data_IF_729798456217
#
_entry.id   IF_729798456217
#
_cell.length_a   1.000
_cell.length_b   1.000
_cell.length_c   1.000
_cell.angle_alpha   90.00
_cell.angle_beta   90.00
_cell.angle_gamma   90.00
#
_symmetry.space_group_name_H-M   'P 1'
#
loop_
_entity.id
_entity.type
_entity.pdbx_description
1 polymer ?
#
# COMPACT_ATOMS: atom_id res chain seq x y z
N UNK A 1 24.16 24.68 48.55
CA UNK A 1 23.02 23.26 48.82
C UNK A 1 22.29 23.63 47.42
N UNK A 2 22.41 22.76 46.58
CA UNK A 2 21.58 22.70 45.20
C UNK A 2 20.07 22.23 45.93
N UNK A 3 18.85 22.37 46.13
CA UNK A 3 17.79 21.81 46.00
C UNK A 3 16.97 21.22 44.67
N UNK A 4 16.76 20.34 44.39
CA UNK A 4 16.05 19.70 43.25
C UNK A 4 14.85 19.33 43.30
N UNK A 5 13.54 19.86 43.45
CA UNK A 5 12.15 19.04 43.29
C UNK A 5 11.88 18.02 42.83
N UNK A 6 11.67 17.33 43.36
CA UNK A 6 11.34 15.43 42.47
C UNK A 6 10.40 15.44 41.59
N UNK A 7 10.45 14.89 40.45
CA UNK A 7 9.10 14.95 39.16
C UNK A 7 8.57 13.61 39.49
N UNK A 8 7.16 13.88 39.62
CA UNK A 8 6.30 12.52 39.71
C UNK A 8 5.61 12.55 38.43
N UNK A 9 5.74 11.53 38.22
CA UNK A 9 5.75 10.67 37.29
C UNK A 9 4.41 9.97 37.23
N UNK A 10 3.39 10.36 36.86
CA UNK A 10 1.23 9.53 36.62
C UNK A 10 1.71 8.71 35.55
N UNK A 11 2.08 7.55 35.60
CA UNK A 11 1.25 6.52 34.59
C UNK A 11 0.09 5.61 35.24
N UNK A 12 -1.20 6.57 33.99
CA UNK A 12 -2.21 6.14 33.74
C UNK A 12 -2.12 4.75 32.77
N UNK A 13 -2.44 4.10 33.27
CA UNK A 13 -2.81 2.90 32.52
C UNK A 13 -4.24 2.59 32.09
N UNK A 14 -4.78 3.06 30.83
CA UNK A 14 -5.97 2.51 30.30
C UNK A 14 -5.96 1.12 29.72
N UNK A 15 -6.95 0.79 30.47
CA UNK A 15 -7.11 -0.97 30.07
C UNK A 15 -8.31 -0.60 29.42
N UNK A 16 -8.36 -0.98 28.60
CA UNK A 16 -10.12 -1.19 27.51
C UNK A 16 -9.77 -3.27 27.17
N UNK A 17 -10.50 -3.86 27.54
CA UNK A 17 -11.05 -5.59 26.91
C UNK A 17 -12.07 -5.33 26.26
N UNK A 18 -11.60 -6.58 25.18
CA UNK A 18 -12.14 -6.88 24.45
C UNK A 18 -13.58 -7.53 24.57
N UNK A 19 -14.34 -6.54 23.24
CA UNK A 19 -15.84 -7.83 23.24
C UNK A 19 -15.68 -8.42 21.75
N UNK A 20 -15.14 -9.48 21.95
CA UNK A 20 -15.86 -10.75 20.72
C UNK A 20 -17.05 -10.86 20.36
N UNK A 21 -17.42 -10.75 19.08
CA UNK A 21 -18.94 -11.37 18.18
C UNK A 21 -18.09 -12.47 17.16
N UNK A 22 -18.08 -13.44 17.20
CA UNK A 22 -17.72 -14.51 15.99
C UNK A 22 -19.35 -14.02 15.40
N UNK A 23 -19.14 -14.64 14.42
CA UNK A 23 -20.65 -15.01 13.18
C UNK A 23 -19.63 -15.42 11.77
N UNK A 24 -19.86 -16.88 11.99
CA UNK A 24 -19.93 -17.96 11.24
C UNK A 24 -20.88 -16.89 9.67
N UNK A 25 -20.43 -17.40 8.58
CA UNK A 25 -20.81 -18.12 7.79
C UNK A 25 -19.97 -18.56 6.49
N UNK A 26 -20.05 -20.00 6.53
CA UNK A 26 -19.38 -21.08 5.70
C UNK A 26 -20.66 -20.74 4.24
N UNK A 27 -20.12 -20.23 3.03
CA UNK A 27 -20.70 -20.69 2.02
C UNK A 27 -19.62 -21.52 0.66
N UNK A 28 -19.39 -22.86 1.34
CA UNK A 28 -18.82 -23.80 0.27
C UNK A 28 -20.26 -24.61 -0.23
N UNK A 29 -20.30 -23.63 -1.92
CA UNK A 29 -20.87 -24.23 -2.49
C UNK A 29 -19.66 -25.43 -3.39
N UNK A 30 -19.17 -26.69 -2.97
CA UNK A 30 -18.87 -27.35 -3.82
C UNK A 30 -19.72 -28.21 -4.21
N UNK A 31 -19.68 -27.92 -5.87
CA UNK A 31 -21.13 -28.51 -6.92
C UNK A 31 -20.45 -29.28 -7.97
N UNK A 32 -20.06 -30.88 -7.04
CA UNK A 32 -19.77 -32.06 -8.10
C UNK A 32 -20.87 -32.01 -8.82
N UNK A 33 -20.60 -31.64 -9.63
CA UNK A 33 -21.48 -32.57 -11.06
C UNK A 33 -20.46 -32.74 -12.30
N UNK A 34 -20.37 -34.24 -11.92
CA UNK A 34 -20.16 -35.17 -12.99
C UNK A 34 -20.99 -35.74 -12.95
N UNK A 35 -21.80 -35.81 -14.56
CA UNK A 35 -22.65 -37.40 -15.23
C UNK A 35 -23.33 -36.81 -16.35
N UNK A 36 -22.70 -37.59 -17.33
CA UNK A 36 -23.30 -37.94 -18.36
C UNK A 36 -23.85 -37.12 -20.16
N UNK A 37 -22.83 -38.37 -21.38
CA UNK A 37 -22.70 -38.03 -22.33
C UNK A 37 -24.17 -37.85 -23.15
N UNK A 38 -24.61 -37.32 -23.90
CA UNK A 38 -25.35 -37.70 -24.69
C UNK A 38 -25.99 -35.98 -25.66
N UNK A 39 -25.61 -36.15 -26.46
CA UNK A 39 -26.20 -34.94 -28.26
C UNK A 39 -26.61 -34.15 -28.48
N UNK A 40 -25.44 -33.45 -29.31
CA UNK A 40 -26.05 -32.11 -29.97
C UNK A 40 -27.26 -31.43 -29.96
N UNK A 41 -27.08 -29.80 -29.58
CA UNK A 41 -27.48 -29.22 -30.20
C UNK A 41 -26.42 -27.34 -30.47
N UNK A 42 -26.42 -27.16 -31.53
CA UNK A 42 -25.47 -25.74 -31.34
C UNK A 42 -26.04 -24.67 -30.63
N UNK A 43 -25.97 -24.92 -29.61
CA UNK A 43 -26.03 -23.13 -29.04
C UNK A 43 -24.52 -23.18 -29.22
N UNK A 44 -24.72 -22.09 -29.90
CA UNK A 44 -23.45 -20.62 -30.05
C UNK A 44 -23.61 -19.89 -28.48
N UNK A 45 -22.72 -20.61 -27.89
CA UNK A 45 -22.56 -19.81 -25.99
C UNK A 45 -21.76 -18.71 -26.43
N UNK A 46 -22.47 -17.47 -26.15
CA UNK A 46 -21.92 -16.25 -26.57
C UNK A 46 -21.12 -16.46 -25.02
N UNK A 47 -20.08 -16.69 -25.01
CA UNK A 47 -18.65 -16.90 -23.97
C UNK A 47 -18.76 -15.09 -23.49
N UNK A 48 -19.30 -14.63 -22.63
CA UNK A 48 -19.70 -13.82 -21.95
C UNK A 48 -18.01 -13.64 -21.50
N UNK A 49 -17.41 -12.82 -22.31
CA UNK A 49 -15.91 -12.31 -21.53
C UNK A 49 -15.92 -12.62 -19.79
N UNK A 50 -15.08 -13.49 -19.24
CA UNK A 50 -15.14 -13.50 -17.51
C UNK A 50 -14.87 -12.33 -17.36
N UNK A 51 -15.59 -11.41 -16.36
CA UNK A 51 -15.26 -9.77 -15.71
C UNK A 51 -12.98 -9.99 -15.68
N UNK A 52 -12.81 -9.16 -16.44
CA UNK A 52 -11.49 -9.21 -16.34
C UNK A 52 -11.09 -9.06 -14.55
N UNK A 53 -10.66 -9.38 -14.16
CA UNK A 53 -10.25 -9.48 -12.67
C UNK A 53 -8.40 -9.00 -12.89
N UNK A 54 -8.61 -7.40 -12.32
CA UNK A 54 -7.85 -7.10 -12.38
C UNK A 54 -6.85 -7.25 -11.20
N UNK A 55 -5.48 -7.68 -11.34
CA UNK A 55 -4.91 -7.95 -10.23
C UNK A 55 -4.34 -6.73 -9.20
N UNK A 56 -4.84 -6.82 -7.98
CA UNK A 56 -3.99 -5.93 -7.65
C UNK A 56 -3.37 -6.50 -6.52
N UNK A 57 -1.97 -5.70 -6.64
CA UNK A 57 -1.11 -6.15 -5.81
C UNK A 57 -0.52 -4.99 -4.25
N UNK A 58 -0.57 -5.15 -3.10
CA UNK A 58 0.17 -4.33 -2.42
C UNK A 58 1.44 -4.13 -1.78
N UNK A 59 2.13 -2.99 -1.81
CA UNK A 59 3.42 -2.70 -1.79
C UNK A 59 3.41 -1.61 -0.88
N UNK A 60 4.46 -1.73 0.17
CA UNK A 60 4.64 -0.64 1.08
C UNK A 60 5.81 0.20 0.38
N UNK A 61 5.79 1.34 0.34
CA UNK A 61 6.60 2.39 0.18
C UNK A 61 7.35 3.20 1.50
N UNK A 62 8.47 2.98 1.77
CA UNK A 62 9.14 3.48 2.76
C UNK A 62 9.54 4.55 2.97
N UNK A 63 9.56 5.46 3.69
CA UNK A 63 10.29 7.31 3.92
C UNK A 63 11.10 6.99 4.83
N UNK A 64 12.11 7.79 4.45
CA UNK A 64 13.05 8.53 5.73
C UNK A 64 11.92 9.63 6.36
N UNK A 65 11.86 9.74 7.55
CA UNK A 65 11.26 10.17 8.48
C UNK A 65 10.52 11.18 8.59
N UNK A 66 12.13 12.34 7.74
CA UNK A 66 11.94 13.58 8.00
C UNK A 66 11.06 13.95 6.65
N UNK A 67 10.90 13.22 5.67
CA UNK A 67 10.17 12.86 4.52
C UNK A 67 8.56 13.18 4.88
N UNK A 68 8.59 11.73 5.65
CA UNK A 68 7.06 11.19 5.66
C UNK A 68 6.36 12.30 6.28
N UNK A 69 6.77 13.17 7.58
CA UNK A 69 6.77 14.40 8.28
C UNK A 69 6.02 15.54 7.58
N UNK A 70 6.80 15.81 6.62
CA UNK A 70 6.93 17.01 5.86
C UNK A 70 5.70 16.46 4.09
N UNK A 71 5.60 15.13 3.99
CA UNK A 71 4.78 15.14 3.02
C UNK A 71 3.05 15.21 3.56
N UNK A 72 3.00 14.53 4.59
CA UNK A 72 1.91 14.20 5.61
C UNK A 72 1.11 15.76 5.93
N UNK A 73 2.37 17.01 6.45
CA UNK A 73 2.06 18.10 6.36
C UNK A 73 1.94 18.96 5.08
N UNK A 74 2.42 18.27 3.97
CA UNK A 74 2.68 18.97 2.69
C UNK A 74 0.99 20.02 2.18
N UNK A 75 1.46 20.35 1.48
CA UNK A 75 -0.34 21.26 0.94
C UNK A 75 -0.71 20.48 0.05
N UNK A 76 -1.95 20.16 -0.75
CA UNK A 76 -2.60 19.59 -1.35
C UNK A 76 -1.56 19.21 -3.05
N UNK A 77 -1.13 20.09 -3.08
CA UNK A 77 -0.46 20.52 -4.19
C UNK A 77 0.64 19.42 -5.15
N UNK A 78 1.56 20.04 -4.10
CA UNK A 78 2.80 19.04 -3.91
C UNK A 78 2.70 17.57 -3.77
N UNK A 79 1.41 17.23 -2.66
CA UNK A 79 1.50 15.61 -2.59
C UNK A 79 0.76 15.12 -4.03
N UNK A 80 -0.16 15.51 -4.36
CA UNK A 80 -0.61 15.65 -5.83
C UNK A 80 0.57 15.30 -6.80
N UNK A 81 1.82 15.82 -6.86
CA UNK A 81 2.76 16.29 -8.02
C UNK A 81 3.66 14.60 -7.46
N UNK A 82 3.59 14.56 -6.07
CA UNK A 82 4.47 12.84 -5.81
C UNK A 82 3.82 12.19 -5.96
N UNK A 83 2.41 11.84 -5.99
CA UNK A 83 1.84 10.49 -6.02
C UNK A 83 1.38 10.40 -7.65
N UNK A 84 1.91 11.31 -8.71
CA UNK A 84 1.68 11.14 -10.10
C UNK A 84 3.13 10.82 -10.56
N UNK A 85 4.25 11.29 -9.88
CA UNK A 85 5.66 10.84 -10.17
C UNK A 85 5.90 9.53 -9.45
N UNK A 86 5.49 9.13 -8.49
CA UNK A 86 5.45 7.58 -8.20
C UNK A 86 4.33 6.77 -9.22
N UNK A 87 3.32 7.33 -9.57
CA UNK A 87 2.59 6.03 -10.58
C UNK A 87 3.39 6.13 -11.84
N UNK A 88 4.16 7.29 -12.37
CA UNK A 88 4.47 7.38 -13.31
C UNK A 88 6.40 6.56 -13.31
N UNK A 89 6.66 6.78 -12.31
CA UNK A 89 8.08 5.62 -12.03
C UNK A 89 7.31 4.22 -12.19
N UNK A 90 6.28 3.93 -11.33
CA UNK A 90 6.02 2.39 -11.73
C UNK A 90 5.74 2.17 -12.65
N UNK A 91 4.93 3.15 -13.77
CA UNK A 91 4.33 2.60 -15.10
C UNK A 91 2.89 2.14 -14.56
N UNK A 92 2.56 1.94 -13.71
CA UNK A 92 1.11 1.20 -13.62
C UNK A 92 -0.14 2.04 -12.75
N UNK A 93 -1.09 2.03 -13.42
CA UNK A 93 -1.87 2.29 -11.89
C UNK A 93 -1.62 2.54 -10.60
N UNK A 94 -1.87 3.32 -9.76
CA UNK A 94 -1.61 3.10 -8.56
C UNK A 94 -2.43 3.97 -7.17
N UNK A 95 -3.25 3.18 -6.22
CA UNK A 95 -4.05 3.63 -5.47
C UNK A 95 -3.27 3.50 -4.13
N UNK A 96 -3.57 5.09 -3.17
CA UNK A 96 -2.74 4.94 -2.40
C UNK A 96 -4.14 4.95 -0.88
N UNK A 97 -3.69 3.83 -0.39
CA UNK A 97 -4.60 3.00 0.85
C UNK A 97 -4.65 3.94 2.22
N UNK A 98 -3.17 3.22 2.65
CA UNK A 98 -3.32 3.95 3.88
C UNK A 98 -1.88 4.23 4.41
N UNK A 99 -1.68 5.62 5.12
CA UNK A 99 -0.81 6.37 5.50
C UNK A 99 -0.32 5.94 6.81
N UNK A 100 0.82 6.05 7.29
CA UNK A 100 1.63 5.03 8.24
C UNK A 100 2.32 6.06 8.75
N UNK A 101 3.50 5.92 10.29
CA UNK A 101 4.08 7.24 10.28
C UNK A 101 5.82 6.76 9.55
N UNK A 102 6.23 5.79 8.91
CA UNK A 102 7.23 5.57 8.10
C UNK A 102 7.24 5.13 6.88
N UNK A 103 5.63 4.78 6.26
CA UNK A 103 5.47 4.34 5.01
C UNK A 103 4.00 4.42 4.92
N UNK A 104 3.66 4.40 3.63
CA UNK A 104 2.53 4.29 2.60
C UNK A 104 2.44 3.03 2.35
N UNK A 105 1.06 2.05 2.20
CA UNK A 105 0.71 1.29 1.47
C UNK A 105 0.21 1.46 0.07
N UNK A 106 0.47 1.45 -0.93
CA UNK A 106 -0.63 1.19 -2.18
C UNK A 106 -0.62 0.28 -3.22
N UNK A 107 -1.70 0.34 -3.80
CA UNK A 107 -2.11 -0.28 -4.42
C UNK A 107 -1.80 -0.38 -5.88
N UNK A 108 -0.96 -1.28 -6.54
CA UNK A 108 -0.80 -1.48 -7.69
C UNK A 108 -1.64 -2.13 -8.93
N UNK A 109 -2.67 -1.77 -9.38
CA UNK A 109 -2.77 -2.74 -10.18
C UNK A 109 -2.71 -3.46 -11.88
N UNK A 110 -2.79 -4.39 -12.45
CA UNK A 110 -2.07 -5.43 -13.06
C UNK A 110 -0.93 -5.10 -13.15
N UNK A 111 0.20 -5.26 -11.88
CA UNK A 111 1.47 -5.76 -11.88
C UNK A 111 1.85 -5.49 -10.11
N UNK A 112 2.60 -6.26 -10.85
CA UNK A 112 3.33 -6.92 -9.04
C UNK A 112 4.79 -6.10 -9.14
N UNK A 113 5.20 -5.38 -8.27
CA UNK A 113 7.13 -5.02 -8.94
C UNK A 113 7.66 -6.18 -8.08
N UNK A 114 8.65 -6.52 -8.63
CA UNK A 114 9.66 -7.10 -8.92
C UNK A 114 11.01 -6.52 -7.60
N UNK A 115 11.50 -7.04 -6.94
CA UNK A 115 12.24 -6.36 -6.48
C UNK A 115 13.55 -5.36 -7.24
N UNK A 116 13.98 -5.59 -8.44
CA UNK A 116 15.00 -5.00 -9.40
C UNK A 116 13.88 -3.80 -9.90
N UNK A 117 12.49 -3.91 -10.20
CA UNK A 117 11.66 -2.60 -10.75
C UNK A 117 11.30 -1.96 -9.04
N UNK A 118 11.53 -2.43 -7.65
CA UNK A 118 11.03 -1.73 -7.18
C UNK A 118 12.28 -1.02 -6.50
N UNK A 119 13.73 -1.32 -6.96
CA UNK A 119 14.76 -0.39 -7.04
C UNK A 119 15.06 0.57 -7.72
N UNK A 120 14.74 0.29 -9.37
CA UNK A 120 14.18 1.25 -10.14
C UNK A 120 13.10 1.97 -10.02
N UNK A 121 12.31 2.03 -9.41
CA UNK A 121 11.33 3.02 -9.03
C UNK A 121 12.07 4.02 -7.79
N UNK A 122 12.42 3.55 -6.94
CA UNK A 122 13.34 3.97 -5.66
C UNK A 122 14.24 4.93 -6.22
N UNK A 123 15.22 4.60 -7.15
CA UNK A 123 16.60 5.32 -7.82
C UNK A 123 15.89 6.16 -8.56
N UNK A 124 14.57 6.42 -9.21
CA UNK A 124 13.76 6.73 -9.84
C UNK A 124 13.80 8.45 -9.27
N UNK A 125 12.69 7.91 -7.88
CA UNK A 125 12.18 8.88 -7.11
C UNK A 125 12.89 9.55 -6.19
N UNK A 126 14.26 9.35 -5.98
CA UNK A 126 15.36 9.87 -5.09
C UNK A 126 15.87 10.56 -5.76
N UNK A 127 16.21 10.90 -7.26
CA UNK A 127 17.04 11.35 -8.19
C UNK A 127 16.15 12.73 -8.49
N UNK A 128 14.87 12.91 -8.40
CA UNK A 128 13.58 13.92 -8.46
C UNK A 128 14.01 15.09 -7.76
N UNK A 129 15.24 16.46 -8.15
CA UNK A 129 15.84 17.34 -7.95
C UNK A 129 14.50 17.98 -7.11
N UNK A 130 13.20 18.24 -7.73
CA UNK A 130 12.55 19.17 -7.41
C UNK A 130 11.79 18.70 -6.08
N UNK A 131 11.16 17.36 -5.61
CA UNK A 131 10.93 16.61 -4.52
C UNK A 131 11.96 16.75 -3.49
N UNK A 132 13.09 16.75 -3.46
CA UNK A 132 14.08 17.21 -2.11
C UNK A 132 13.73 18.69 -2.05
N UNK A 133 13.91 19.51 -3.37
CA UNK A 133 13.35 21.01 -2.82
C UNK A 133 12.45 21.27 -2.16
N UNK A 134 11.04 21.12 -3.19
CA UNK A 134 9.80 21.10 -2.37
C UNK A 134 9.81 20.49 -1.16
N UNK A 135 9.99 19.51 -0.62
CA UNK A 135 10.09 19.05 1.06
C UNK A 135 11.48 19.56 1.77
N UNK A 136 12.16 20.00 1.31
CA UNK A 136 13.18 20.30 2.05
C UNK A 136 13.96 19.70 2.62
N UNK A 137 14.19 18.32 1.79
CA UNK A 137 15.03 16.98 2.29
C UNK A 137 16.38 17.41 1.45
N UNK A 138 17.63 17.14 1.68
CA UNK A 138 19.33 17.48 0.79
C UNK A 138 19.20 16.39 0.29
N UNK A 139 19.59 16.81 -1.03
CA UNK A 139 19.99 15.79 -2.45
C UNK A 139 20.70 14.03 -1.59
N UNK A 140 21.46 13.98 -1.17
CA UNK A 140 22.25 13.33 -0.51
C UNK A 140 21.53 12.09 0.22
N UNK A 141 20.10 12.59 0.95
CA UNK A 141 19.29 11.86 1.76
C UNK A 141 18.76 11.20 1.00
N UNK A 142 18.01 9.77 1.24
CA UNK A 142 16.98 9.20 0.73
C UNK A 142 15.76 9.17 1.06
N UNK A 143 15.01 9.81 0.07
CA UNK A 143 13.61 9.85 0.12
C UNK A 143 12.36 9.13 0.52
N UNK A 144 13.09 8.09 -0.48
CA UNK A 144 12.29 6.77 -0.44
C UNK A 144 13.25 5.54 0.15
N UNK A 145 13.36 4.85 0.94
CA UNK A 145 14.68 3.94 1.57
C UNK A 145 13.92 2.47 1.02
N UNK A 146 12.79 2.26 0.86
CA UNK A 146 12.56 1.01 0.38
C UNK A 146 11.21 1.13 -0.28
N UNK A 147 10.99 -0.13 -1.38
CA UNK A 147 9.81 -0.29 -1.45
C UNK A 147 9.56 -2.39 -2.17
N UNK A 148 8.55 -3.15 -1.33
CA UNK A 148 8.33 -4.04 -1.34
C UNK A 148 7.28 -4.60 -1.11
N UNK A 149 6.65 -5.65 -1.92
CA UNK A 149 5.61 -5.83 -2.35
C UNK A 149 4.91 -7.14 -0.75
N UNK A 150 3.91 -7.38 -0.39
CA UNK A 150 3.41 -8.13 0.59
C UNK A 150 1.94 -8.29 0.33
N UNK A 151 1.99 -9.69 0.77
CA UNK A 151 0.22 -10.15 1.13
C UNK A 151 -0.68 -9.85 2.73
N UNK A 152 -1.35 -8.78 2.20
CA UNK A 152 -2.39 -7.94 3.00
C UNK A 152 -3.31 -9.01 3.81
N UNK A 153 -3.22 -10.10 3.39
CA UNK A 153 -4.01 -11.29 3.88
C UNK A 153 -3.89 -12.59 4.27
N UNK A 154 -2.46 -12.18 4.50
CA UNK A 154 -1.60 -13.42 4.76
C UNK A 154 -1.58 -13.14 6.44
#
# INVERSE_FOLDING_TARGET
MKKWPALMLSISMLVITIGGTSASAANIKKSDVLSSTAVTSNQVSTVQPAPMVESINYHSVRFSIDFMETIMAGKSEPRVRFYKALEAAIGARVIFDDFWSDHIVIEVIDKQLTPEEAKVVKDKMNSLQWLHETYKVPMDQEIITDIYWFDRWS
#
